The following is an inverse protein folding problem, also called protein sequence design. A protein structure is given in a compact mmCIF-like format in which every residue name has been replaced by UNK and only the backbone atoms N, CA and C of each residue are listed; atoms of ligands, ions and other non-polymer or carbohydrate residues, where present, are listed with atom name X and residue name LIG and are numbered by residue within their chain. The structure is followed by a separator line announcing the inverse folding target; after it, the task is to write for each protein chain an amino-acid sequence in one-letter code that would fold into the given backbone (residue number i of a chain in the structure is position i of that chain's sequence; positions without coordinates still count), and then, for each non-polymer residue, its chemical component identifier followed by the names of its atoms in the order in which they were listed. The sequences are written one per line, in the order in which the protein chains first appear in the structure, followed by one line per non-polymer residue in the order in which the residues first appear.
data_IF_399623681179
#
_entry.id   IF_399623681179
#
_cell.length_a   1.000
_cell.length_b   1.000
_cell.length_c   1.000
_cell.angle_alpha   90.00
_cell.angle_beta   90.00
_cell.angle_gamma   90.00
#
_symmetry.space_group_name_H-M   'P 1'
#
loop_
_entity.id
_entity.type
_entity.pdbx_description
1 polymer ?
#
# COMPACT_ATOMS: atom_id res chain seq x y z
N UNK A 1 31.04 1.80 4.95
CA UNK A 1 30.16 2.44 4.75
C UNK A 1 28.37 1.64 6.11
N UNK A 2 28.55 0.56 6.27
CA UNK A 2 27.73 -0.21 7.26
C UNK A 2 27.46 0.04 8.73
N UNK A 3 28.54 1.07 9.16
CA UNK A 3 28.35 1.77 10.27
C UNK A 3 27.65 3.15 10.16
N UNK A 4 27.73 3.95 9.47
CA UNK A 4 26.73 4.70 9.35
C UNK A 4 25.50 4.56 9.17
N UNK A 5 24.75 3.65 8.40
CA UNK A 5 23.79 3.31 8.60
C UNK A 5 23.02 3.06 9.85
N UNK A 6 23.49 2.10 10.72
CA UNK A 6 23.37 1.89 12.09
C UNK A 6 23.10 2.90 13.20
N UNK A 7 24.13 4.24 12.88
CA UNK A 7 23.95 5.28 13.79
C UNK A 7 22.53 6.39 13.08
N UNK A 8 22.36 6.22 11.93
CA UNK A 8 21.19 6.97 11.42
C UNK A 8 19.77 6.23 11.81
N UNK A 9 20.09 5.66 11.78
CA UNK A 9 18.49 4.37 12.02
C UNK A 9 18.62 4.43 13.64
N UNK A 10 19.36 4.34 14.49
CA UNK A 10 19.74 5.08 16.31
C UNK A 10 19.01 6.36 16.27
N UNK A 11 19.55 7.29 15.84
CA UNK A 11 19.09 8.96 16.17
C UNK A 11 17.37 8.74 15.23
N UNK A 12 17.62 7.90 14.09
CA UNK A 12 15.66 8.57 13.47
C UNK A 12 14.86 7.41 14.79
N UNK A 13 15.40 6.57 15.52
CA UNK A 13 14.30 6.02 16.51
C UNK A 13 14.37 7.07 18.01
N UNK A 14 15.50 7.64 17.92
CA UNK A 14 15.52 8.64 19.05
C UNK A 14 14.37 9.86 18.80
N UNK A 15 14.12 10.29 18.05
CA UNK A 15 13.49 11.74 17.17
C UNK A 15 12.24 11.49 16.91
N UNK A 16 11.93 10.28 16.24
CA UNK A 16 10.55 9.90 16.13
C UNK A 16 9.44 9.37 17.65
N UNK A 17 8.84 10.51 17.62
CA UNK A 17 7.62 9.68 18.96
C UNK A 17 7.28 8.94 18.65
N UNK A 18 6.82 8.03 17.25
CA UNK A 18 6.08 7.31 16.64
C UNK A 18 6.78 6.14 16.52
N UNK A 19 6.14 5.12 17.16
CA UNK A 19 7.21 3.59 16.67
C UNK A 19 7.36 3.00 15.21
N UNK A 20 8.02 2.55 14.54
CA UNK A 20 8.31 2.08 13.29
C UNK A 20 7.42 1.11 13.31
N UNK A 21 6.65 1.66 12.26
CA UNK A 21 5.08 0.30 12.26
C UNK A 21 5.93 -0.83 12.00
N UNK A 22 5.38 -1.57 12.83
CA UNK A 22 5.77 -3.01 13.40
C UNK A 22 4.55 -3.97 13.29
N UNK A 23 4.18 -5.13 12.32
CA UNK A 23 3.01 -5.85 12.12
C UNK A 23 3.52 -7.37 13.50
N UNK A 24 4.29 -7.03 14.26
CA UNK A 24 4.60 -8.49 15.00
C UNK A 24 5.39 -9.23 14.52
N UNK A 25 5.37 -9.52 12.63
CA UNK A 25 6.11 -10.79 12.16
C UNK A 25 6.85 -9.93 11.09
N UNK A 26 8.28 -10.10 11.46
CA UNK A 26 8.91 -9.53 10.58
C UNK A 26 9.25 -10.40 8.88
N UNK A 27 8.53 -10.97 8.71
CA UNK A 27 8.36 -11.12 7.26
C UNK A 27 7.43 -10.05 6.59
N UNK A 28 6.08 -10.10 7.29
CA UNK A 28 4.70 -9.10 7.29
C UNK A 28 5.62 -7.64 7.35
N UNK A 29 6.05 -7.03 8.30
CA UNK A 29 6.91 -5.88 8.58
C UNK A 29 7.73 -5.31 7.57
N UNK A 30 8.57 -6.53 6.84
CA UNK A 30 9.30 -6.14 5.74
C UNK A 30 8.85 -5.95 4.79
N UNK A 31 7.62 -6.55 4.15
CA UNK A 31 6.91 -6.36 3.07
C UNK A 31 6.32 -5.58 3.29
N UNK A 32 5.15 -4.67 4.26
CA UNK A 32 5.03 -3.69 4.76
C UNK A 32 5.65 -2.66 4.60
N UNK A 33 7.12 -2.83 5.31
CA UNK A 33 7.62 -1.34 4.94
C UNK A 33 8.24 -1.23 3.06
N UNK A 34 8.15 -2.15 2.54
CA UNK A 34 8.90 -2.29 0.93
C UNK A 34 7.77 -1.58 0.27
N UNK A 35 6.65 -2.20 0.34
CA UNK A 35 5.71 -1.85 -0.35
C UNK A 35 5.00 -0.34 -0.29
N UNK A 36 4.80 0.03 1.23
CA UNK A 36 4.57 1.28 1.78
C UNK A 36 5.72 2.50 1.61
N UNK A 37 6.98 2.21 1.75
CA UNK A 37 8.40 3.07 1.15
C UNK A 37 8.04 3.11 -0.26
N UNK A 38 7.73 2.35 -1.49
CA UNK A 38 7.53 2.54 -2.52
C UNK A 38 6.04 3.18 -2.91
N UNK A 39 5.01 2.91 -2.21
CA UNK A 39 3.70 3.76 -2.28
C UNK A 39 3.64 5.03 -2.27
N UNK A 40 4.78 5.37 -0.89
CA UNK A 40 4.98 6.53 -0.38
C UNK A 40 5.69 7.79 -0.94
N UNK A 41 6.77 6.92 -2.01
CA UNK A 41 7.77 8.11 -3.35
C UNK A 41 6.30 8.55 -4.72
N UNK A 42 5.99 7.03 -5.54
CA UNK A 42 5.11 6.98 -6.43
C UNK A 42 4.12 6.00 -6.05
N UNK A 43 2.91 6.38 -5.66
CA UNK A 43 1.78 5.92 -5.33
C UNK A 43 0.87 5.05 -6.66
N UNK A 44 0.47 6.52 -7.33
CA UNK A 44 0.38 6.43 -8.77
C UNK A 44 0.52 5.75 -9.87
N UNK A 45 2.20 4.86 -9.92
CA UNK A 45 2.62 3.82 -10.39
C UNK A 45 2.39 2.84 -10.80
N UNK A 46 2.30 2.41 -9.26
CA UNK A 46 1.32 1.18 -8.89
C UNK A 46 -0.12 0.68 -8.95
N UNK A 47 -0.47 1.69 -8.28
CA UNK A 47 -2.17 1.65 -8.05
C UNK A 47 -2.86 1.58 -9.19
N UNK A 48 -2.55 2.52 -10.40
CA UNK A 48 -3.32 3.35 -11.48
C UNK A 48 -3.47 1.98 -12.56
N UNK A 49 -1.91 1.31 -12.64
CA UNK A 49 -2.08 0.13 -13.87
C UNK A 49 -3.15 -1.18 -13.25
N UNK A 50 -2.42 -1.44 -11.65
CA UNK A 50 -3.00 -2.39 -10.63
C UNK A 50 -4.64 -2.45 -10.48
N UNK A 51 -5.04 -1.47 -10.14
CA UNK A 51 -6.56 -0.48 -10.15
C UNK A 51 -7.09 -0.91 -11.93
N UNK A 52 -6.45 -0.57 -13.00
CA UNK A 52 -7.05 -0.81 -14.11
C UNK A 52 -7.31 -2.30 -14.35
N UNK A 53 -6.29 -3.13 -13.70
CA UNK A 53 -6.23 -4.46 -14.21
C UNK A 53 -7.32 -5.46 -13.54
N UNK A 54 -7.50 -5.09 -12.28
CA UNK A 54 -8.19 -5.02 -11.40
C UNK A 54 -9.74 -5.61 -12.03
N UNK A 55 -9.99 -3.80 -12.01
CA UNK A 55 -11.39 -3.63 -12.82
C UNK A 55 -11.85 -3.81 -13.71
N UNK A 56 -10.78 -4.49 -14.56
CA UNK A 56 -11.25 -5.25 -16.26
C UNK A 56 -11.25 -6.80 -15.71
N UNK A 57 -10.44 -7.51 -14.67
CA UNK A 57 -10.44 -8.84 -14.22
C UNK A 57 -11.99 -9.27 -13.86
N UNK A 58 -12.16 -8.01 -12.58
CA UNK A 58 -13.65 -8.40 -11.82
C UNK A 58 -15.37 -7.86 -13.37
N UNK A 59 -15.04 -7.06 -13.93
CA UNK A 59 -15.76 -6.90 -15.05
C UNK A 59 -16.03 -8.40 -15.76
N UNK A 60 -14.72 -9.01 -16.47
CA UNK A 60 -15.04 -9.96 -16.96
C UNK A 60 -15.74 -10.82 -16.17
N UNK A 61 -15.51 -11.62 -15.17
CA UNK A 61 -16.26 -12.24 -14.42
C UNK A 61 -17.60 -11.98 -13.94
N UNK A 62 -17.33 -10.90 -13.34
CA UNK A 62 -19.24 -10.21 -12.89
C UNK A 62 -19.46 -9.74 -13.93
N UNK A 63 -19.48 -9.00 -15.09
CA UNK A 63 -20.24 -8.47 -15.94
C UNK A 63 -21.28 -6.93 -15.34
N UNK A 64 -22.53 -7.38 -16.17
CA UNK A 64 -23.44 -5.93 -15.93
C UNK A 64 -23.43 -6.02 -14.16
N UNK A 65 -23.42 -6.97 -13.56
CA UNK A 65 -23.76 -6.97 -11.87
C UNK A 65 -22.51 -6.19 -11.41
N UNK A 66 -21.52 -6.39 -11.71
CA UNK A 66 -20.58 -5.39 -10.89
C UNK A 66 -21.17 -3.73 -11.28
N UNK A 67 -21.38 -3.63 -12.34
CA UNK A 67 -22.13 -1.88 -12.90
C UNK A 67 -23.15 -1.45 -12.28
N UNK A 68 -24.58 -2.51 -11.84
CA UNK A 68 -25.53 -1.92 -11.07
C UNK A 68 -24.63 -1.72 -9.72
N UNK A 69 -24.00 -3.15 -8.98
CA UNK A 69 -23.61 -2.55 -7.74
C UNK A 69 -22.74 -1.56 -7.38
N UNK A 70 -21.67 -0.95 -8.43
CA UNK A 70 -21.17 0.36 -8.54
C UNK A 70 -22.23 1.35 -8.81
N UNK A 71 -23.33 1.37 -9.55
CA UNK A 71 -24.26 2.45 -9.77
C UNK A 71 -24.92 2.52 -8.03
N UNK A 72 -25.05 1.65 -7.53
CA UNK A 72 -25.85 1.66 -6.57
C UNK A 72 -24.97 2.16 -5.19
N UNK A 73 -23.04 2.30 -5.30
CA UNK A 73 -22.90 2.58 -3.92
C UNK A 73 -22.44 4.10 -4.60
N UNK A 74 -22.20 4.53 -5.78
CA UNK A 74 -22.25 5.70 -6.38
C UNK A 74 -22.98 6.77 -6.01
N UNK A 75 -24.37 6.25 -6.43
CA UNK A 75 -25.57 6.66 -6.62
C UNK A 75 -26.36 6.48 -5.83
N UNK A 76 -26.65 5.65 -4.90
CA UNK A 76 -27.19 5.18 -3.87
C UNK A 76 -27.41 6.15 -2.58
N UNK A 77 -26.55 6.96 -2.35
CA UNK A 77 -27.08 7.94 -1.60
C UNK A 77 -27.26 9.50 -1.72
#
# INVERSE_FOLDING_TARGET
MKNINFRMKQKMNEVFSIEPNDLGVNILTNYFRKITSYLKTAPFILVIPLTISISLFLYIIFGKLLVRLVTILQYGY
#
